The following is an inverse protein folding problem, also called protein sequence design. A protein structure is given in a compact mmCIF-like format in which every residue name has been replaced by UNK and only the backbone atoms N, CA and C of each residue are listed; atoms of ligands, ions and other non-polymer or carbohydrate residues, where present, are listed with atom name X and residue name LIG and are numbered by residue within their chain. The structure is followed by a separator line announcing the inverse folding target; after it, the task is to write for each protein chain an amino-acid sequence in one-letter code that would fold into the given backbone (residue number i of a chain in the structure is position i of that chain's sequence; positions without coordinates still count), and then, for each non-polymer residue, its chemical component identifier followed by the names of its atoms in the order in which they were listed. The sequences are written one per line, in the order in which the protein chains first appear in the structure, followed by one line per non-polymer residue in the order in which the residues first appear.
data_IF_392952868667
#
_entry.id   IF_392952868667
#
_cell.length_a   1.000
_cell.length_b   1.000
_cell.length_c   1.000
_cell.angle_alpha   90.00
_cell.angle_beta   90.00
_cell.angle_gamma   90.00
#
_symmetry.space_group_name_H-M   'P 1'
#
loop_
_entity.id
_entity.type
_entity.pdbx_description
1 polymer ?
#
# COMPACT_ATOMS: atom_id res chain seq x y z
N UNK A 1 -12.48 -16.17 9.57
CA UNK A 1 -10.87 -16.46 9.73
C UNK A 1 -10.83 -15.68 8.47
N UNK A 2 -10.26 -14.53 8.58
CA UNK A 2 -9.46 -14.07 8.12
C UNK A 2 -7.97 -13.87 7.80
N UNK A 3 -7.59 -14.88 6.49
CA UNK A 3 -6.23 -15.13 6.47
C UNK A 3 -5.32 -13.99 6.50
N UNK A 4 -3.85 -13.57 6.27
CA UNK A 4 -2.93 -12.43 6.70
C UNK A 4 -2.00 -13.00 5.69
N UNK A 5 -1.36 -12.06 5.01
CA UNK A 5 -0.18 -12.76 3.71
C UNK A 5 0.84 -11.49 4.94
N UNK A 6 2.05 -13.06 5.30
CA UNK A 6 3.10 -11.72 5.96
C UNK A 6 4.16 -11.34 4.46
N UNK A 7 4.17 -10.06 4.32
CA UNK A 7 5.04 -9.40 3.38
C UNK A 7 6.41 -8.31 4.36
N UNK A 8 7.66 -8.76 3.33
CA UNK A 8 8.75 -7.92 3.11
C UNK A 8 8.78 -7.14 2.47
N UNK A 9 8.12 -5.64 1.98
CA UNK A 9 8.37 -4.56 1.12
C UNK A 9 9.93 -4.31 1.12
N UNK A 10 10.50 -3.77 0.02
CA UNK A 10 11.74 -2.89 0.47
C UNK A 10 11.50 -1.59 -0.80
N UNK A 11 11.41 -0.51 -0.07
CA UNK A 11 11.62 0.61 -0.60
C UNK A 11 13.09 1.56 -1.01
N UNK A 12 13.31 1.80 -2.15
CA UNK A 12 15.07 2.47 -2.41
C UNK A 12 14.61 3.31 -3.74
N UNK A 13 16.04 4.12 -4.03
CA UNK A 13 15.92 5.52 -4.64
C UNK A 13 15.37 6.46 -3.82
N UNK A 14 15.39 7.08 -2.68
CA UNK A 14 14.82 7.47 -2.13
C UNK A 14 13.61 7.95 -2.02
N UNK A 15 12.75 6.74 -2.22
CA UNK A 15 11.33 6.58 -2.20
C UNK A 15 10.56 6.17 -0.03
N UNK A 16 12.38 5.56 -0.03
CA UNK A 16 11.87 5.29 1.76
C UNK A 16 12.08 6.48 2.95
N UNK A 17 12.25 7.89 2.08
CA UNK A 17 11.91 9.31 2.65
C UNK A 17 10.75 8.89 3.15
N UNK A 18 9.39 8.98 2.22
CA UNK A 18 8.19 8.72 2.39
C UNK A 18 7.43 7.83 3.25
N UNK A 19 7.83 6.85 3.92
CA UNK A 19 7.97 5.92 4.22
C UNK A 19 8.67 5.77 5.88
N UNK A 20 8.33 6.78 6.15
CA UNK A 20 9.39 6.85 7.65
C UNK A 20 11.07 7.07 7.55
N UNK A 21 11.51 6.86 6.57
CA UNK A 21 12.82 6.81 6.23
C UNK A 21 13.14 5.46 6.44
N UNK A 22 12.50 4.52 6.34
CA UNK A 22 12.70 3.12 6.46
C UNK A 22 12.81 2.15 4.99
N UNK A 23 13.72 1.60 4.81
CA UNK A 23 13.79 0.96 3.38
C UNK A 23 13.47 -0.23 3.83
N UNK A 24 12.97 -1.24 4.56
CA UNK A 24 12.48 -2.26 4.80
C UNK A 24 11.36 -2.33 5.63
N UNK A 25 9.94 -2.46 5.43
CA UNK A 25 8.64 -2.88 6.10
C UNK A 25 8.36 -4.59 5.95
N UNK A 26 8.26 -5.08 7.13
CA UNK A 26 7.60 -6.20 7.06
C UNK A 26 6.02 -5.90 7.76
N UNK A 27 5.00 -6.26 7.17
CA UNK A 27 3.98 -6.06 7.15
C UNK A 27 2.49 -7.39 7.31
N UNK A 28 1.58 -7.45 7.73
CA UNK A 28 0.58 -8.34 7.81
C UNK A 28 -0.55 -7.65 7.00
N UNK A 29 -0.85 -8.43 5.75
CA UNK A 29 -1.56 -7.46 5.14
C UNK A 29 -3.21 -8.77 4.93
N UNK A 30 -4.06 -8.31 4.87
CA UNK A 30 -5.38 -9.48 4.95
C UNK A 30 -5.04 -10.22 3.38
N UNK A 31 -5.36 -10.95 3.59
CA UNK A 31 -5.17 -12.13 2.35
C UNK A 31 -6.61 -12.17 1.18
N UNK A 32 -7.57 -11.46 1.89
CA UNK A 32 -8.76 -10.99 1.36
C UNK A 32 -9.16 -9.33 1.21
N UNK A 33 -9.51 -8.62 -0.21
CA UNK A 33 -9.99 -7.25 0.11
C UNK A 33 -10.85 -6.94 1.16
N UNK A 34 -11.33 -6.69 2.43
CA UNK A 34 -12.25 -6.36 3.33
C UNK A 34 -13.18 -5.17 2.58
N UNK A 35 -14.80 -5.81 2.55
CA UNK A 35 -15.75 -5.11 2.11
C UNK A 35 -15.92 -3.46 2.31
N UNK A 36 -14.99 -2.98 3.70
CA UNK A 36 -14.53 -1.33 3.86
C UNK A 36 -13.83 -0.98 3.14
N UNK A 37 -12.39 -1.67 2.29
CA UNK A 37 -11.64 -0.86 1.37
C UNK A 37 -12.09 -0.55 -0.05
N UNK A 38 -11.77 1.01 -0.35
CA UNK A 38 -12.48 1.43 -1.02
C UNK A 38 -11.59 0.55 -2.31
N UNK A 39 -10.99 -0.62 -2.25
CA UNK A 39 -10.78 -1.53 -3.49
C UNK A 39 -11.20 -3.11 -3.47
N UNK A 40 -12.14 -2.84 -2.66
CA UNK A 40 -13.43 -3.87 -3.01
C UNK A 40 -14.13 -3.11 -3.73
N UNK A 41 -14.43 -4.43 -4.90
CA UNK A 41 -15.53 -4.16 -5.76
C UNK A 41 -17.29 -4.53 -5.43
N UNK A 42 -18.09 -3.96 -5.39
CA UNK A 42 -19.36 -4.02 -4.88
C UNK A 42 -19.88 -5.44 -5.49
N UNK A 43 -19.51 -5.96 -6.16
CA UNK A 43 -19.61 -7.50 -6.48
C UNK A 43 -19.06 -8.51 -5.65
N UNK A 44 -18.46 -8.31 -5.02
CA UNK A 44 -16.93 -9.49 -5.04
C UNK A 44 -16.50 -8.96 -3.34
N UNK A 45 -17.05 -8.77 -2.41
CA UNK A 45 -16.68 -8.47 -0.71
C UNK A 45 -15.93 -9.41 -0.39
N UNK A 46 -14.97 -10.42 -0.70
CA UNK A 46 -13.87 -10.92 -0.70
C UNK A 46 -12.74 -11.62 -1.35
N UNK A 47 -13.01 -10.77 -2.65
CA UNK A 47 -11.72 -10.48 -3.65
C UNK A 47 -10.22 -11.11 -2.85
N UNK A 48 -9.59 -11.86 -3.73
CA UNK A 48 -8.51 -12.24 -3.31
C UNK A 48 -7.40 -11.09 -3.25
N UNK A 49 -6.53 -10.79 -1.77
CA UNK A 49 -5.17 -9.81 -1.98
C UNK A 49 -5.13 -9.39 -3.52
N UNK A 50 -4.66 -7.72 -3.93
CA UNK A 50 -3.89 -7.95 -5.14
C UNK A 50 -2.92 -6.59 -4.87
N UNK A 51 -1.99 -6.30 -5.57
CA UNK A 51 -1.15 -5.27 -5.80
C UNK A 51 -1.92 -4.03 -5.40
N UNK A 52 -2.86 -3.67 -6.39
CA UNK A 52 -3.30 -2.33 -5.91
C UNK A 52 -3.98 -2.04 -4.44
N UNK A 53 -4.49 -3.06 -3.68
CA UNK A 53 -5.08 -3.63 -2.64
C UNK A 53 -4.06 -3.06 -1.96
N UNK A 54 -2.54 -3.49 -2.26
CA UNK A 54 -1.43 -3.30 -1.09
C UNK A 54 -1.00 -1.74 -1.41
N UNK A 55 -0.86 -1.31 -2.66
CA UNK A 55 -0.77 -0.05 -2.79
C UNK A 55 -1.38 0.89 -1.71
N UNK A 56 -3.07 1.08 -1.52
CA UNK A 56 -3.98 1.45 -1.09
C UNK A 56 -3.62 1.61 0.17
N UNK A 57 -3.22 0.40 0.54
CA UNK A 57 -3.29 -0.23 2.18
C UNK A 57 -1.92 0.20 2.51
N UNK A 58 -0.77 0.26 1.84
CA UNK A 58 0.33 1.16 1.99
C UNK A 58 0.46 2.66 2.27
N UNK A 59 -0.55 3.19 1.70
CA UNK A 59 -0.86 4.88 1.66
C UNK A 59 -1.22 5.32 2.58
N UNK A 60 -2.10 4.46 3.13
CA UNK A 60 -3.40 4.52 4.55
C UNK A 60 -2.41 4.08 5.64
N UNK A 61 -1.58 3.58 5.78
CA UNK A 61 -1.15 2.65 6.99
C UNK A 61 0.37 3.10 7.16
N UNK A 62 1.23 2.73 6.02
CA UNK A 62 2.62 3.59 6.07
C UNK A 62 3.39 4.66 5.82
N UNK A 63 2.50 5.50 4.73
CA UNK A 63 3.12 6.38 4.29
C UNK A 63 2.81 7.44 5.39
N UNK A 64 4.26 8.44 5.66
CA UNK A 64 3.83 9.32 6.71
C UNK A 64 3.99 10.34 6.39
N UNK A 65 4.70 10.62 5.20
CA UNK A 65 4.97 11.76 4.36
C UNK A 65 3.96 12.48 3.67
N UNK A 66 4.05 13.86 2.40
CA UNK A 66 3.60 14.07 1.49
C UNK A 66 3.12 12.91 0.93
N UNK A 67 1.53 12.54 0.71
CA UNK A 67 0.75 11.71 0.07
C UNK A 67 0.79 11.58 -1.68
N UNK A 68 0.87 13.35 -1.75
CA UNK A 68 0.73 13.91 -3.14
C UNK A 68 2.45 13.69 -3.85
N UNK A 69 3.48 12.89 -3.10
CA UNK A 69 4.29 12.90 -3.89
C UNK A 69 4.62 11.29 -4.11
N UNK A 70 3.50 10.32 -3.72
CA UNK A 70 3.64 8.54 -3.93
C UNK A 70 2.53 8.27 -5.01
N UNK A 71 0.97 9.30 -5.08
CA UNK A 71 0.22 8.80 -5.86
C UNK A 71 -0.23 9.82 -6.28
N UNK A 72 -0.55 9.80 -7.85
CA UNK A 72 -1.17 11.19 -8.62
C UNK A 72 -2.66 10.02 -9.70
N UNK A 73 -3.46 10.10 -9.15
CA UNK A 73 -4.73 9.80 -10.28
C UNK A 73 -5.12 8.54 -9.98
N UNK A 74 -4.28 7.53 -8.66
CA UNK A 74 -4.89 6.01 -8.82
C UNK A 74 -3.35 5.36 -9.37
N UNK A 75 -2.65 6.47 -10.14
CA UNK A 75 -1.12 5.93 -10.22
C UNK A 75 -0.06 5.86 -9.61
N UNK A 76 0.95 5.06 -9.61
CA UNK A 76 1.82 5.56 -8.18
C UNK A 76 3.02 6.72 -9.26
N UNK A 77 3.25 7.26 -8.70
CA UNK A 77 4.21 8.63 -9.32
C UNK A 77 5.66 8.81 -8.37
N UNK A 78 6.45 8.35 -8.63
CA UNK A 78 7.76 8.70 -7.64
C UNK A 78 8.20 10.38 -7.83
N UNK A 79 7.87 10.99 -7.60
CA UNK A 79 8.55 12.23 -8.16
C UNK A 79 9.57 12.23 -7.14
N UNK A 80 10.95 12.61 -8.09
CA UNK A 80 12.06 12.87 -7.56
C UNK A 80 12.31 14.41 -5.89
N UNK A 81 12.58 14.05 -5.43
CA UNK A 81 12.82 14.76 -4.28
C UNK A 81 14.59 14.98 -4.37
N UNK A 82 14.31 16.89 -4.74
CA UNK A 82 15.81 17.06 -4.84
C UNK A 82 16.53 17.01 -4.22
#
# INVERSE_FOLDING_TARGET
MSSTLNLKIEFGGGLELLFSNQRSHKIALPASIPASSPAAKADAPDAPANIAYLIQWMKENLLKERPELFEENGTVCVRRIG
#
